data_IF_067752787953
#
_entry.id   IF_067752787953
#
_cell.length_a   1.000
_cell.length_b   1.000
_cell.length_c   1.000
_cell.angle_alpha   90.00
_cell.angle_beta   90.00
_cell.angle_gamma   90.00
#
_symmetry.space_group_name_H-M   'P 1'
#
loop_
_entity.id
_entity.type
_entity.pdbx_description
1 polymer ?
#
# COMPACT_ATOMS: atom_id res chain seq x y z
N UNK A 1 2.08 10.21 -30.45
CA UNK A 1 3.09 9.10 -28.78
C UNK A 1 3.26 10.29 -28.11
N UNK A 2 4.03 11.48 -28.41
CA UNK A 2 4.14 12.92 -27.58
C UNK A 2 2.72 13.81 -26.94
N UNK A 3 2.19 13.65 -27.31
CA UNK A 3 0.87 14.53 -27.45
C UNK A 3 0.20 13.31 -26.48
N UNK A 4 0.04 11.77 -26.38
CA UNK A 4 -0.99 11.53 -25.04
C UNK A 4 -0.17 11.73 -23.98
N UNK A 5 1.66 11.40 -24.12
CA UNK A 5 2.59 11.41 -22.94
C UNK A 5 1.88 12.78 -22.02
N UNK A 6 1.88 14.01 -23.30
CA UNK A 6 1.82 15.09 -22.37
C UNK A 6 0.30 15.10 -21.63
N UNK A 7 -0.45 14.80 -22.13
CA UNK A 7 -2.23 15.23 -21.56
C UNK A 7 -1.93 14.04 -20.62
N UNK A 8 -1.38 12.96 -20.79
CA UNK A 8 -1.03 12.04 -19.04
C UNK A 8 -0.07 13.13 -18.02
N UNK A 9 0.31 13.38 -18.32
CA UNK A 9 1.77 14.23 -17.86
C UNK A 9 1.21 15.31 -16.85
N UNK A 10 0.39 16.02 -18.12
CA UNK A 10 -0.48 17.53 -17.15
C UNK A 10 -1.73 16.88 -16.45
N UNK A 11 -2.57 16.13 -16.88
CA UNK A 11 -3.82 15.21 -15.77
C UNK A 11 -2.84 14.55 -14.24
N UNK A 12 -1.69 14.29 -14.45
CA UNK A 12 -1.25 13.69 -12.98
C UNK A 12 -0.62 14.73 -12.52
N UNK A 13 -0.01 16.09 -12.63
CA UNK A 13 0.38 17.24 -12.48
C UNK A 13 -0.88 17.57 -11.46
N UNK A 14 -2.10 17.91 -12.39
CA UNK A 14 -2.69 18.81 -11.96
C UNK A 14 -3.54 17.67 -10.88
N UNK A 15 -3.60 16.44 -10.77
CA UNK A 15 -4.22 16.01 -9.82
C UNK A 15 -3.52 16.33 -8.47
N UNK A 16 -2.63 15.48 -8.53
CA UNK A 16 -1.22 14.93 -7.92
C UNK A 16 -0.93 16.97 -7.06
N UNK A 17 -0.82 18.02 -8.01
CA UNK A 17 -0.98 19.44 -7.18
C UNK A 17 -1.30 19.74 -6.80
N UNK A 18 -3.26 19.79 -6.98
CA UNK A 18 -4.23 19.80 -6.04
C UNK A 18 -4.58 19.00 -5.02
N UNK A 19 -3.74 17.92 -4.81
CA UNK A 19 -4.46 17.60 -3.62
C UNK A 19 -3.14 17.92 -2.42
N UNK A 20 -1.92 17.95 -3.09
CA UNK A 20 -1.15 18.73 -2.21
C UNK A 20 -1.14 20.04 -1.89
N UNK A 21 -1.66 20.51 -2.93
CA UNK A 21 -2.26 22.09 -2.63
C UNK A 21 -3.22 22.42 -1.22
N UNK A 22 -4.27 21.48 -1.23
CA UNK A 22 -5.06 21.47 -0.44
C UNK A 22 -4.91 20.86 0.88
N UNK A 23 -3.84 19.74 0.74
CA UNK A 23 -3.39 19.49 1.90
C UNK A 23 -2.42 20.39 2.76
N UNK A 24 -1.58 21.13 2.06
CA UNK A 24 -0.53 22.33 2.37
C UNK A 24 -1.78 23.44 2.96
N UNK A 25 -3.03 23.73 2.46
CA UNK A 25 -3.43 24.20 3.21
C UNK A 25 -4.72 24.40 4.43
N UNK A 26 -4.46 23.17 4.59
CA UNK A 26 -5.37 22.00 5.20
C UNK A 26 -4.54 21.33 6.17
N UNK A 27 -4.39 21.74 7.36
CA UNK A 27 -3.59 20.83 8.27
C UNK A 27 -4.02 19.80 8.97
N UNK A 28 -4.47 18.88 8.15
CA UNK A 28 -4.27 16.92 8.73
C UNK A 28 -3.12 16.51 8.48
N UNK A 29 -2.58 16.17 9.67
CA UNK A 29 -1.40 15.53 9.24
C UNK A 29 -1.61 13.92 10.07
N UNK A 30 -2.47 13.78 9.70
CA UNK A 30 -2.89 11.83 10.20
C UNK A 30 -3.05 11.23 9.22
N UNK A 31 -2.29 10.31 9.05
CA UNK A 31 -2.54 8.94 8.12
C UNK A 31 -4.10 8.16 8.46
N UNK A 32 -4.44 8.11 7.93
CA UNK A 32 -5.71 7.46 8.21
C UNK A 32 -5.68 6.10 7.24
N UNK A 33 -6.63 4.99 7.31
CA UNK A 33 -6.45 4.23 7.19
C UNK A 33 -6.57 3.63 5.51
N UNK A 34 -7.49 4.84 5.11
CA UNK A 34 -7.39 4.64 3.60
C UNK A 34 -6.23 4.89 3.01
N UNK A 35 -5.37 5.76 3.76
CA UNK A 35 -3.93 6.17 2.80
C UNK A 35 -3.28 5.18 3.24
N UNK A 36 -3.05 4.83 4.35
CA UNK A 36 -2.05 3.38 4.81
C UNK A 36 -2.13 2.50 4.18
N UNK A 37 -3.47 2.30 3.49
CA UNK A 37 -3.69 0.48 2.92
C UNK A 37 -3.40 1.22 1.18
N UNK A 38 -3.04 2.27 0.79
CA UNK A 38 -2.28 2.80 -0.52
C UNK A 38 -0.59 3.03 -0.33
N UNK A 39 -0.01 2.86 0.61
CA UNK A 39 1.21 2.58 0.68
C UNK A 39 1.84 1.52 0.97
N UNK A 40 1.54 0.62 0.86
CA UNK A 40 2.20 -0.87 0.90
C UNK A 40 1.71 -1.31 -0.46
N UNK A 41 2.11 -1.21 -1.96
CA UNK A 41 1.65 -1.74 -3.00
C UNK A 41 2.40 -2.87 -3.09
N UNK A 42 1.54 -4.17 -3.64
CA UNK A 42 2.00 -5.53 -3.51
C UNK A 42 2.05 -6.29 -4.79
N UNK A 43 2.01 -7.70 -4.95
CA UNK A 43 1.76 -8.29 -6.25
C UNK A 43 0.34 -8.10 -6.74
N UNK A 44 -0.47 -8.52 -5.95
CA UNK A 44 -1.89 -8.71 -6.18
C UNK A 44 -2.08 -7.49 -6.99
N UNK A 45 -2.08 -6.21 -6.08
CA UNK A 45 -2.50 -5.25 -6.60
C UNK A 45 -1.91 -4.74 -8.38
N UNK A 46 -0.41 -5.40 -8.75
CA UNK A 46 -0.33 -5.81 -10.33
C UNK A 46 -1.21 -6.57 -10.95
N UNK A 47 -1.67 -7.68 -10.72
CA UNK A 47 -2.12 -8.83 -10.35
C UNK A 47 -4.03 -7.87 -11.06
N UNK A 48 -4.39 -7.19 -9.59
CA UNK A 48 -5.54 -6.74 -10.14
C UNK A 48 -5.23 -5.48 -11.78
N UNK A 49 -4.13 -4.64 -11.41
CA UNK A 49 -4.63 -3.97 -12.92
C UNK A 49 -4.42 -4.46 -14.09
N UNK A 50 -3.85 -5.82 -14.50
CA UNK A 50 -3.40 -6.48 -15.57
C UNK A 50 -5.01 -7.33 -15.60
N UNK A 51 -5.92 -7.69 -14.96
CA UNK A 51 -7.39 -8.07 -15.12
C UNK A 51 -8.27 -7.01 -15.59
N UNK A 52 -7.87 -5.81 -15.11
CA UNK A 52 -8.76 -4.48 -15.10
C UNK A 52 -8.33 -4.07 -16.99
N UNK A 53 -6.93 -4.09 -16.89
CA UNK A 53 -6.48 -4.06 -18.29
C UNK A 53 -7.13 -4.69 -19.57
N UNK A 54 -7.06 -6.23 -19.16
CA UNK A 54 -7.80 -7.13 -19.69
C UNK A 54 -9.40 -6.85 -20.26
N UNK A 55 -10.12 -6.32 -18.87
CA UNK A 55 -11.66 -6.00 -18.70
C UNK A 55 -11.99 -4.87 -19.59
N UNK A 56 -11.22 -4.01 -19.33
CA UNK A 56 -11.17 -2.85 -19.78
C UNK A 56 -11.07 -2.66 -21.64
N UNK A 57 -9.90 -3.49 -22.16
CA UNK A 57 -9.70 -3.69 -23.78
C UNK A 57 -10.76 -4.82 -23.80
N UNK A 58 -11.50 -5.64 -23.53
CA UNK A 58 -12.45 -6.06 -24.21
C UNK A 58 -13.73 -5.57 -24.22
N UNK A 59 -13.92 -4.23 -23.03
CA UNK A 59 -15.26 -4.07 -22.88
C UNK A 59 -15.22 -2.73 -23.97
N UNK A 60 -13.89 -2.68 -24.56
CA UNK A 60 -13.61 -1.10 -25.54
C UNK A 60 -14.17 -1.92 -27.08
N UNK A 61 -13.52 -3.16 -27.34
CA UNK A 61 -14.13 -3.77 -28.45
C UNK A 61 -15.45 -4.08 -28.36
N UNK A 62 -16.21 -4.68 -27.42
CA UNK A 62 -17.54 -4.68 -27.68
C UNK A 62 -18.56 -3.71 -27.51
N UNK A 63 -19.60 -3.96 -28.93
CA UNK A 63 -20.38 -2.76 -28.67
C UNK A 63 -21.74 -2.79 -27.48
N UNK A 64 -22.01 -4.07 -27.11
CA UNK A 64 -22.96 -4.86 -26.22
C UNK A 64 -22.06 -4.14 -24.85
N UNK A 65 -21.03 -3.82 -24.73
CA UNK A 65 -20.81 -3.03 -22.86
C UNK A 65 -20.50 -1.76 -23.67
N UNK A 66 -21.19 -1.47 -22.21
CA UNK A 66 -21.10 0.26 -21.55
C UNK A 66 -19.44 0.63 -21.90
N UNK A 67 -18.82 0.85 -22.56
CA UNK A 67 -17.16 1.75 -22.71
C UNK A 67 -17.13 2.37 -21.44
N UNK A 68 -17.89 2.76 -20.56
CA UNK A 68 -17.66 4.09 -19.97
C UNK A 68 -17.72 2.99 -18.22
N UNK A 69 -18.74 2.08 -18.04
CA UNK A 69 -18.12 1.51 -17.18
C UNK A 69 -17.09 1.00 -16.72
N UNK A 70 -16.16 0.33 -17.71
CA UNK A 70 -14.69 0.15 -17.53
C UNK A 70 -13.59 1.33 -17.23
N UNK A 71 -14.50 2.36 -17.97
CA UNK A 71 -13.72 3.55 -17.64
C UNK A 71 -13.59 4.51 -16.31
N UNK A 72 -15.06 4.21 -15.69
CA UNK A 72 -15.02 4.68 -14.37
C UNK A 72 -14.04 4.03 -13.68
N UNK A 73 -14.22 2.44 -13.60
CA UNK A 73 -13.52 1.22 -13.23
C UNK A 73 -11.97 1.75 -12.65
N UNK A 74 -11.44 1.81 -13.61
CA UNK A 74 -10.01 2.38 -14.32
C UNK A 74 -9.02 3.96 -13.51
N UNK A 75 -10.68 4.49 -13.57
CA UNK A 75 -10.27 5.75 -12.70
C UNK A 75 -10.55 5.59 -11.42
N UNK A 76 -11.42 4.74 -10.71
CA UNK A 76 -11.36 4.24 -9.25
C UNK A 76 -9.90 3.98 -8.42
N UNK A 77 -9.33 3.11 -9.26
CA UNK A 77 -8.26 2.12 -9.18
C UNK A 77 -7.24 3.41 -9.34
N UNK A 78 -6.91 4.59 -10.60
CA UNK A 78 -5.97 5.44 -10.83
C UNK A 78 -6.07 6.56 -9.79
N UNK A 79 -7.12 7.33 -9.55
CA UNK A 79 -7.46 8.37 -9.27
C UNK A 79 -6.73 8.36 -7.45
N UNK A 80 -7.72 7.51 -6.54
CA UNK A 80 -7.37 7.53 -5.36
C UNK A 80 -5.60 7.60 -4.84
N UNK A 81 -4.73 6.44 -5.13
CA UNK A 81 -3.07 6.54 -5.12
C UNK A 81 -2.32 7.60 -5.45
N UNK A 82 -3.03 8.22 -6.66
CA UNK A 82 -2.36 9.86 -7.23
C UNK A 82 -2.99 10.72 -6.53
N UNK A 83 -4.26 10.85 -5.81
CA UNK A 83 -4.41 11.80 -4.26
C UNK A 83 -3.60 11.62 -3.38
N UNK A 84 -3.60 10.48 -3.23
CA UNK A 84 -2.30 10.17 -1.65
C UNK A 84 -1.32 10.49 -2.74
N UNK A 85 -0.74 10.57 -2.93
CA UNK A 85 1.04 10.63 -3.33
C UNK A 85 0.81 12.10 -3.37
N UNK A 86 -0.03 12.95 -3.68
CA UNK A 86 -0.43 14.82 -4.09
C UNK A 86 -0.52 14.98 -1.65
N UNK A 87 -1.01 14.12 -1.25
CA UNK A 87 -1.27 14.33 0.21
C UNK A 87 0.31 14.17 0.61
N UNK A 88 0.84 13.28 -0.03
CA UNK A 88 2.01 13.08 0.77
C UNK A 88 3.86 14.36 0.07
N UNK A 89 3.06 14.77 -0.85
CA UNK A 89 3.96 16.11 -1.51
C UNK A 89 3.41 17.15 -0.24
N UNK A 90 2.48 17.09 -0.33
CA UNK A 90 1.36 18.04 1.14
C UNK A 90 2.40 18.48 2.22
N UNK A 91 2.32 16.74 2.75
CA UNK A 91 2.99 16.93 4.13
C UNK A 91 4.69 16.70 4.40
N UNK A 92 5.17 16.74 3.31
CA UNK A 92 6.53 16.26 2.83
C UNK A 92 7.14 15.79 3.05
N UNK A 93 6.47 14.33 3.31
CA UNK A 93 6.54 12.66 3.44
C UNK A 93 6.79 12.31 2.28
N UNK A 94 8.00 11.78 2.24
CA UNK A 94 8.32 10.95 1.53
C UNK A 94 8.38 9.02 1.52
N UNK A 95 7.94 8.78 2.46
CA UNK A 95 6.92 7.75 1.93
C UNK A 95 5.83 7.22 1.83
N UNK A 96 4.56 8.51 2.02
CA UNK A 96 3.40 8.71 1.62
C UNK A 96 3.39 8.42 0.21
N UNK A 97 4.53 9.90 -0.12
CA UNK A 97 4.19 9.88 -1.27
C UNK A 97 4.87 8.29 -2.60
N UNK A 98 5.71 7.95 -2.35
CA UNK A 98 6.93 7.40 -2.41
C UNK A 98 6.05 5.50 -2.87
N UNK A 99 5.42 5.29 -1.78
CA UNK A 99 4.54 4.19 -1.84
C UNK A 99 3.13 4.50 -2.58
N UNK A 100 2.72 5.44 -2.75
CA UNK A 100 1.19 5.73 -3.33
C UNK A 100 1.33 5.77 -4.97
N UNK A 101 2.67 6.55 -4.71
CA UNK A 101 3.00 6.73 -6.51
C UNK A 101 3.48 5.16 -7.38
N UNK A 102 4.15 4.83 -6.20
CA UNK A 102 4.39 3.54 -6.95
C UNK A 102 3.23 2.30 -7.38
N UNK A 103 2.25 2.29 -6.56
CA UNK A 103 0.67 2.19 -7.01
C UNK A 103 0.09 2.24 -8.26
N UNK A 104 -0.07 3.59 -8.05
CA UNK A 104 -0.42 4.45 -8.90
C UNK A 104 0.36 4.10 -10.50
N UNK A 105 1.93 4.22 -10.72
CA UNK A 105 2.28 3.15 -11.69
C UNK A 105 2.29 2.08 -12.07
N UNK A 106 2.02 1.79 -11.31
CA UNK A 106 1.65 0.34 -11.22
C UNK A 106 0.56 -0.02 -12.07
N UNK A 107 -0.54 0.20 -11.57
CA UNK A 107 -1.88 0.40 -12.40
C UNK A 107 -1.96 0.82 -13.30
N UNK A 108 -1.70 2.28 -13.60
CA UNK A 108 -1.22 2.64 -14.89
C UNK A 108 -0.84 1.82 -16.04
N UNK A 109 0.56 1.22 -15.63
CA UNK A 109 1.60 0.49 -16.86
C UNK A 109 1.31 -0.94 -17.04
N UNK A 110 0.28 -1.51 -15.64
CA UNK A 110 -0.41 -2.60 -15.85
C UNK A 110 -1.46 -2.59 -16.85
N UNK A 111 -2.45 -1.58 -16.54
CA UNK A 111 -3.45 -1.75 -16.74
C UNK A 111 -3.17 -1.44 -18.50
N UNK A 112 -1.89 -0.53 -19.13
CA UNK A 112 -1.94 0.15 -20.43
C UNK A 112 -0.98 -1.56 -21.02
N UNK A 113 -0.02 -2.06 -20.28
CA UNK A 113 0.67 -3.11 -21.35
C UNK A 113 -0.79 -4.15 -21.58
N UNK A 114 -1.88 -4.73 -20.23
CA UNK A 114 -2.70 -5.71 -20.56
C UNK A 114 -3.19 -5.35 -21.42
N UNK A 115 -4.04 -4.03 -21.23
CA UNK A 115 -5.00 -3.32 -22.79
C UNK A 115 -3.80 -3.61 -24.13
N UNK A 116 -2.80 -3.36 -24.17
CA UNK A 116 -2.50 -3.42 -25.39
C UNK A 116 -1.89 -5.08 -25.79
N UNK A 117 -2.12 -5.71 -24.76
CA UNK A 117 -2.03 -7.22 -25.07
C UNK A 117 -3.09 -7.70 -25.82
N UNK A 118 -4.00 -7.10 -24.83
CA UNK A 118 -5.57 -8.16 -25.40
C UNK A 118 -5.68 -7.36 -26.92
N UNK A 119 -5.76 -5.97 -27.10
CA UNK A 119 -6.09 -5.50 -28.08
C UNK A 119 -5.18 -6.26 -29.20
N UNK A 120 -4.32 -6.83 -29.40
CA UNK A 120 -2.72 -7.73 -30.26
C UNK A 120 -3.58 -8.77 -30.18
N UNK A 121 -3.91 -9.76 -29.27
CA UNK A 121 -4.86 -11.00 -29.24
C UNK A 121 -5.79 -10.52 -30.06
N UNK A 122 -6.23 -9.87 -30.09
CA UNK A 122 -8.10 -9.24 -30.85
C UNK A 122 -7.72 -9.15 -32.04
N UNK A 123 -6.30 -8.69 -32.66
CA UNK A 123 -6.11 -8.69 -33.93
C UNK A 123 -6.34 -7.25 -34.40
N UNK A 124 -6.52 -6.63 -33.72
CA UNK A 124 -7.34 -4.97 -33.42
C UNK A 124 -5.80 -4.26 -33.78
N UNK A 125 -4.40 -4.72 -33.56
CA UNK A 125 -3.45 -3.62 -33.59
C UNK A 125 -2.04 -4.64 -34.71
N UNK A 126 -1.29 -4.47 -35.61
CA UNK A 126 -0.61 -4.59 -36.04
C UNK A 126 0.93 -4.82 -34.77
N UNK A 127 1.36 -5.93 -35.08
CA UNK A 127 2.99 -5.74 -34.16
C UNK A 127 3.85 -4.83 -34.04
N UNK A 128 3.88 -4.54 -35.63
CA UNK A 128 5.13 -3.88 -36.03
C UNK A 128 4.91 -2.44 -35.17
N UNK A 129 4.01 -1.48 -35.31
CA UNK A 129 3.46 -0.56 -34.90
C UNK A 129 2.91 -0.50 -33.14
N UNK A 130 2.62 -1.61 -32.51
CA UNK A 130 2.61 -1.99 -30.78
C UNK A 130 3.82 -2.27 -30.76
N UNK A 131 4.88 -2.58 -30.96
CA UNK A 131 5.84 -3.08 -30.70
C UNK A 131 6.70 -2.12 -29.91
N UNK A 132 7.27 -0.90 -30.10
CA UNK A 132 7.37 0.14 -28.97
C UNK A 132 7.19 0.61 -27.92
N UNK A 133 5.63 0.63 -28.26
CA UNK A 133 4.80 0.67 -26.64
C UNK A 133 5.08 -0.89 -25.97
N UNK A 134 4.70 -1.61 -26.13
CA UNK A 134 4.71 -2.69 -25.40
C UNK A 134 5.75 -2.88 -24.71
N UNK A 135 6.96 -2.85 -25.75
CA UNK A 135 8.61 -3.10 -25.14
C UNK A 135 8.69 -1.96 -24.09
N UNK A 136 7.93 -0.90 -24.25
CA UNK A 136 8.65 0.69 -23.20
C UNK A 136 7.30 -0.15 -21.72
N UNK A 137 6.56 -0.66 -21.83
CA UNK A 137 5.25 -0.80 -20.65
C UNK A 137 5.94 -1.64 -20.35
N UNK A 138 6.65 -3.21 -20.67
CA UNK A 138 7.11 -4.23 -20.87
C UNK A 138 8.47 -4.14 -19.66
N UNK A 139 9.27 -3.20 -20.34
CA UNK A 139 10.22 -3.09 -19.48
C UNK A 139 9.83 -1.75 -18.11
N UNK A 140 9.23 -1.07 -18.31
CA UNK A 140 8.76 -0.46 -16.96
C UNK A 140 8.08 -1.51 -16.07
N UNK A 141 6.82 -2.37 -16.37
CA UNK A 141 6.46 -3.31 -15.43
C UNK A 141 7.71 -4.51 -14.96
N UNK A 142 8.78 -4.34 -15.67
CA UNK A 142 10.05 -4.96 -15.43
C UNK A 142 11.02 -4.60 -13.94
N UNK A 143 10.84 -3.32 -14.24
CA UNK A 143 11.43 -2.01 -13.09
C UNK A 143 10.18 -1.93 -12.16
N UNK A 144 8.61 -1.80 -12.03
CA UNK A 144 8.32 -1.80 -11.03
C UNK A 144 8.42 -3.27 -10.17
N UNK A 145 8.10 -4.03 -10.85
CA UNK A 145 8.40 -5.37 -9.96
C UNK A 145 9.14 -5.43 -9.06
N UNK A 146 10.07 -5.15 -9.39
CA UNK A 146 11.35 -5.37 -8.44
C UNK A 146 10.76 -4.63 -6.93
N UNK A 147 10.78 -3.37 -7.24
CA UNK A 147 10.37 -2.98 -5.37
C UNK A 147 8.45 -3.27 -5.04
N UNK A 148 8.45 -3.65 -5.49
CA UNK A 148 6.85 -4.28 -5.25
C UNK A 148 7.25 -6.02 -4.80
N UNK A 149 8.19 -6.74 -5.33
CA UNK A 149 8.82 -7.79 -4.49
C UNK A 149 9.67 -7.40 -3.46
N UNK A 150 10.07 -6.37 -3.39
CA UNK A 150 10.78 -5.85 -1.92
C UNK A 150 9.79 -5.66 -0.61
N UNK A 151 8.82 -4.82 -1.40
CA UNK A 151 7.53 -4.74 -0.29
C UNK A 151 6.27 -5.44 -0.22
N UNK A 152 6.16 -6.34 -0.74
CA UNK A 152 5.28 -7.52 -0.37
C UNK A 152 6.32 -8.57 0.41
N UNK A 153 7.84 -8.32 0.60
CA UNK A 153 8.42 -9.35 1.14
C UNK A 153 8.84 -8.45 2.33
N UNK A 154 8.85 -7.64 2.45
CA UNK A 154 8.47 -6.78 4.11
C UNK A 154 7.39 -6.67 4.60
N UNK A 155 6.44 -6.70 3.89
CA UNK A 155 4.79 -7.19 4.34
C UNK A 155 4.88 -8.59 5.09
N UNK A 156 5.31 -9.07 3.98
CA UNK A 156 5.25 -10.72 4.37
C UNK A 156 6.12 -10.98 6.11
N UNK A 157 7.47 -10.53 5.96
CA UNK A 157 7.60 -10.47 7.67
C UNK A 157 7.10 -10.00 8.78
N UNK A 158 6.89 -8.75 8.39
CA UNK A 158 6.07 -7.94 9.51
C UNK A 158 4.37 -8.70 10.12
N UNK A 159 3.89 -9.54 8.63
CA UNK A 159 2.37 -10.40 9.05
C UNK A 159 3.39 -11.83 9.90
N UNK A 160 4.24 -11.79 9.56
CA UNK A 160 5.21 -13.31 10.31
C UNK A 160 5.45 -13.11 11.82
N UNK A 161 5.70 -11.78 11.77
CA UNK A 161 6.51 -11.08 12.95
C UNK A 161 4.90 -11.12 14.18
N UNK A 162 3.82 -10.49 13.85
CA UNK A 162 2.47 -10.30 14.17
C UNK A 162 2.20 -11.39 14.29
N UNK A 163 2.23 -12.49 13.51
CA UNK A 163 1.20 -14.11 13.72
C UNK A 163 2.13 -14.05 15.23
N UNK A 164 3.58 -14.23 15.05
CA UNK A 164 4.00 -15.02 15.98
C UNK A 164 4.23 -14.30 17.65
N UNK A 165 3.70 -12.72 17.20
CA UNK A 165 3.57 -11.84 18.66
C UNK A 165 2.45 -12.58 19.30
N UNK A 166 1.12 -12.21 18.45
CA UNK A 166 -0.49 -12.56 18.67
C UNK A 166 -0.64 -13.95 19.47
N UNK A 167 0.21 -15.04 18.83
CA UNK A 167 0.16 -16.38 19.57
C UNK A 167 1.28 -16.40 20.99
N UNK A 168 1.29 -15.55 21.63
CA UNK A 168 2.47 -15.55 22.70
C UNK A 168 1.35 -15.59 23.60
N UNK A 169 0.77 -16.65 24.41
CA UNK A 169 0.24 -16.56 25.66
C UNK A 169 1.17 -16.93 26.67
N UNK A 170 1.74 -15.56 27.28
CA UNK A 170 2.44 -15.18 28.34
C UNK A 170 1.22 -15.57 29.75
N UNK A 171 1.84 -16.25 30.52
CA UNK A 171 1.35 -16.57 31.91
C UNK A 171 2.09 -16.06 33.11
N UNK A 172 1.69 -14.52 33.20
CA UNK A 172 2.19 -13.89 34.79
C UNK A 172 0.79 -14.26 35.39
N UNK A 173 1.49 -15.13 36.88
CA UNK A 173 0.83 -15.34 38.09
C UNK A 173 -0.39 -16.14 37.81
N UNK A 174 -0.35 -17.17 36.75
CA UNK A 174 -1.82 -18.13 36.55
C UNK A 174 -2.50 -17.56 35.54
N UNK A 175 -2.57 -15.82 35.15
CA UNK A 175 -3.46 -15.37 34.00
C UNK A 175 -3.14 -15.22 32.41
N UNK A 176 -3.76 -15.73 31.76
CA UNK A 176 -3.67 -15.69 30.41
C UNK A 176 -3.90 -13.87 30.08
N UNK A 177 -2.18 -13.62 29.29
CA UNK A 177 -2.36 -12.43 29.07
C UNK A 177 -2.38 -12.07 27.34
N UNK A 178 -2.90 -11.95 26.92
CA UNK A 178 -3.01 -12.04 25.25
C UNK A 178 -2.51 -10.24 24.83
N UNK A 179 -2.02 -10.12 24.00
CA UNK A 179 -1.35 -9.06 23.53
C UNK A 179 -2.50 -9.30 21.76
N UNK A 180 -3.21 -8.00 21.89
CA UNK A 180 -3.68 -7.19 20.72
C UNK A 180 -3.20 -5.69 20.17
N UNK A 181 -3.88 -6.13 19.18
CA UNK A 181 -3.47 -4.66 18.13
C UNK A 181 -2.13 -4.42 18.58
N UNK A 182 -1.06 -5.02 17.86
CA UNK A 182 0.53 -4.96 17.93
C UNK A 182 0.70 -4.35 16.97
N UNK A 183 0.80 -2.65 16.82
CA UNK A 183 2.36 -2.09 16.00
C UNK A 183 2.90 -1.80 16.41
N UNK A 184 3.83 -2.18 14.81
CA UNK A 184 5.18 -2.08 14.79
C UNK A 184 5.45 -0.71 14.50
N UNK A 185 5.99 0.36 14.79
CA UNK A 185 6.53 1.14 14.55
C UNK A 185 8.27 1.80 14.27
N UNK A 186 8.46 1.98 13.05
CA UNK A 186 10.06 2.13 13.22
C UNK A 186 10.49 3.33 13.15
N UNK A 187 11.10 4.29 13.98
CA UNK A 187 11.53 5.83 14.19
C UNK A 187 13.24 5.24 14.25
N UNK A 188 13.30 5.81 13.08
CA UNK A 188 14.91 6.02 12.62
C UNK A 188 15.95 4.75 13.23
N UNK A 189 16.28 4.58 14.10
CA UNK A 189 17.02 3.23 14.49
C UNK A 189 16.65 2.82 15.78
N UNK A 190 15.55 2.92 16.02
CA UNK A 190 14.79 2.46 17.25
C UNK A 190 13.07 1.58 16.86
N UNK A 191 13.54 0.75 17.08
CA UNK A 191 11.70 0.29 16.92
C UNK A 191 11.22 -0.05 17.58
N UNK A 192 9.74 0.62 17.75
CA UNK A 192 9.24 0.90 18.84
C UNK A 192 7.98 -0.08 18.71
N UNK A 193 7.93 -0.64 19.59
CA UNK A 193 6.63 -1.52 19.53
C UNK A 193 5.16 -1.38 20.37
N UNK A 194 4.50 -0.59 19.84
CA UNK A 194 2.87 -0.90 20.68
C UNK A 194 1.96 -2.06 20.44
N UNK A 195 1.55 -2.14 21.78
CA UNK A 195 0.49 -3.16 21.70
C UNK A 195 -0.44 -2.85 22.90
N UNK A 196 -1.75 -3.26 23.04
CA UNK A 196 -2.46 -3.20 23.84
C UNK A 196 -2.91 -4.91 24.55
N UNK A 197 -2.27 -4.85 26.20
CA UNK A 197 -2.51 -5.47 27.03
C UNK A 197 -3.91 -5.72 27.25
N UNK A 198 -4.59 -7.05 26.82
CA UNK A 198 -5.52 -7.29 27.25
C UNK A 198 -5.30 -8.49 28.44
N UNK A 199 -5.97 -7.88 29.75
CA UNK A 199 -5.79 -8.40 31.32
C UNK A 199 -7.78 -8.72 31.59
N UNK A 200 -7.89 -9.59 32.02
CA UNK A 200 -9.02 -9.66 33.03
C UNK A 200 -9.22 -8.81 34.49
N UNK A 201 -7.67 -7.88 34.92
CA UNK A 201 -7.78 -7.32 35.89
C UNK A 201 -7.02 -6.35 35.63
N UNK A 202 -7.37 -4.92 36.04
CA UNK A 202 -5.91 -3.71 35.79
C UNK A 202 -4.78 -4.08 36.44
N UNK A 203 -3.54 -4.41 35.11
CA UNK A 203 -2.47 -4.32 35.80
C UNK A 203 -1.48 -3.17 36.51
N UNK A 204 -1.02 -3.70 37.59
CA UNK A 204 -0.44 -2.68 38.03
C UNK A 204 1.05 -2.22 37.25
N UNK A 205 1.85 -0.63 37.73
CA UNK A 205 2.61 -0.43 37.26
C UNK A 205 3.93 -1.50 37.01
N UNK A 206 4.11 -1.90 38.27
CA UNK A 206 5.20 -2.88 38.45
C UNK A 206 4.78 -3.92 37.94
N UNK A 207 4.05 -4.65 37.56
CA UNK A 207 4.05 -5.80 36.53
C UNK A 207 3.73 -5.43 35.19
N UNK A 208 3.45 -4.25 34.60
CA UNK A 208 3.92 -3.95 33.61
C UNK A 208 5.25 -3.82 33.47
N UNK A 209 6.27 -3.52 34.07
CA UNK A 209 7.34 -3.04 33.38
C UNK A 209 8.04 -4.60 34.01
N UNK A 210 7.68 -5.51 34.09
CA UNK A 210 8.37 -6.85 34.47
C UNK A 210 7.46 -7.39 33.01
N UNK A 211 6.56 -7.14 32.39
CA UNK A 211 6.02 -8.17 31.24
C UNK A 211 6.97 -7.00 30.14
N UNK A 212 7.38 -5.66 30.55
CA UNK A 212 7.83 -5.05 29.47
C UNK A 212 9.48 -5.49 29.03
N UNK A 213 10.09 -5.62 30.06
CA UNK A 213 11.52 -6.66 30.26
C UNK A 213 11.76 -8.18 29.84
N UNK A 214 10.29 -8.52 30.41
CA UNK A 214 10.40 -9.63 29.74
C UNK A 214 10.14 -10.16 28.12
N UNK A 215 9.44 -8.93 27.35
CA UNK A 215 8.98 -9.05 26.07
C UNK A 215 10.18 -7.96 25.51
N UNK A 216 11.04 -7.12 26.01
CA UNK A 216 12.24 -6.61 25.47
C UNK A 216 13.13 -7.75 25.03
N UNK A 217 13.22 -8.84 26.56
CA UNK A 217 14.26 -9.92 26.02
C UNK A 217 14.42 -10.90 24.97
N UNK A 218 12.91 -11.05 24.95
CA UNK A 218 12.70 -12.24 23.79
C UNK A 218 12.82 -11.42 21.82
N UNK A 219 12.16 -10.11 22.46
CA UNK A 219 12.55 -9.48 21.06
C UNK A 219 13.06 -9.05 20.61
N UNK A 220 14.54 -8.68 21.19
CA UNK A 220 15.74 -8.31 20.77
C UNK A 220 16.37 -6.62 21.32
N UNK A 221 17.58 -6.75 21.34
CA UNK A 221 17.86 -5.13 22.43
C UNK A 221 17.82 -4.24 21.70
N UNK A 222 16.99 -3.93 20.74
CA UNK A 222 16.95 -2.58 20.13
C UNK A 222 15.25 -2.07 19.89
N UNK A 223 14.66 -2.47 20.46
CA UNK A 223 13.21 -2.75 20.90
C UNK A 223 12.60 -1.37 21.81
N UNK A 224 11.75 -0.38 22.01
CA UNK A 224 11.00 0.03 22.94
C UNK A 224 10.36 -0.60 22.92
N UNK A 225 9.31 -1.10 24.08
CA UNK A 225 7.83 -1.56 23.92
C UNK A 225 6.76 0.12 24.70
N UNK A 226 5.98 -0.07 24.14
CA UNK A 226 4.87 0.89 24.63
C UNK A 226 3.59 -0.04 25.03
N UNK A 227 3.41 0.08 26.08
CA UNK A 227 2.30 -0.86 26.32
C UNK A 227 1.33 -0.14 27.04
N UNK A 228 -0.37 -0.16 26.64
CA UNK A 228 -1.34 0.15 26.72
C UNK A 228 -2.53 -0.87 27.63
N UNK A 229 -2.77 -0.67 28.83
CA UNK A 229 -2.96 -1.73 29.67
C UNK A 229 -5.11 -1.74 29.27
N UNK A 230 -5.44 -3.00 28.83
CA UNK A 230 -6.72 -2.48 28.53
C UNK A 230 -7.41 -3.94 29.62
N UNK A 231 -8.61 -3.85 30.21
CA UNK A 231 -9.01 -4.30 30.54
C UNK A 231 -10.37 -5.54 29.69
N UNK A 232 -10.36 -6.59 29.92
CA UNK A 232 -11.56 -7.19 29.25
C UNK A 232 -12.83 -7.26 30.23
N UNK A 233 -13.93 -6.62 29.69
CA UNK A 233 -15.03 -6.70 30.89
C UNK A 233 -15.74 -7.53 30.42
#
# INVERSE_FOLDING_TARGET
MMQYLETIAIGVCLAMGTAALVTFIIPVDRITAEIAGRLQPNLLDMGVAIASGIAGAYAYVREDVAKSVSGVAIAVALVPPLCVSGIGLGWWDWHVFSGAMLLFLTNLVGISLSAALTFLVLGFAPLDRARKGLMLSATLMGLIAIPLSVSMWEMASHWQLEQTLSQLHLKIDDQDIVLKDLHVQVHGESTVVQADVLSDRLLSLEELRTLKVQLESHAGDTLELQLTPRVRL
#
